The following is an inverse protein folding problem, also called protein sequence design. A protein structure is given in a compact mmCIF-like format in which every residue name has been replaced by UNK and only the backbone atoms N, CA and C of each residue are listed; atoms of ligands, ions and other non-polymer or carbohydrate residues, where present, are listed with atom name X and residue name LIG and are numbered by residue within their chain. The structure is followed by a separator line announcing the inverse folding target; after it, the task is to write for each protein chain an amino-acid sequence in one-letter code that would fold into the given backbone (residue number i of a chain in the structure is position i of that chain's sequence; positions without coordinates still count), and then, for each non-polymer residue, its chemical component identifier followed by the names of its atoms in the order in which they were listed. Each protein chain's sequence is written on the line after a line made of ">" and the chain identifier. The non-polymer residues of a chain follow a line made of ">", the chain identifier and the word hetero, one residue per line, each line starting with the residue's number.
data_IF_189451585269
#
_entry.id   IF_189451585269
#
_cell.length_a   1.000
_cell.length_b   1.000
_cell.length_c   1.000
_cell.angle_alpha   90.00
_cell.angle_beta   90.00
_cell.angle_gamma   90.00
#
_symmetry.space_group_name_H-M   'P 1'
#
loop_
_entity.id
_entity.type
_entity.pdbx_description
1 polymer ?
#
# COMPACT_ATOMS: atom_id res chain seq x y z
N UNK A 1 67.27 42.72 -15.22
CA UNK A 1 66.15 42.28 -14.24
C UNK A 1 65.15 41.22 -14.33
N UNK A 2 65.36 40.03 -13.99
CA UNK A 2 64.13 39.34 -14.59
C UNK A 2 64.04 39.05 -13.00
N UNK A 3 62.43 39.06 -12.21
CA UNK A 3 62.18 38.92 -11.04
C UNK A 3 61.43 37.31 -11.46
N UNK A 4 62.33 36.16 -10.72
CA UNK A 4 61.91 34.93 -10.62
C UNK A 4 60.80 34.90 -9.59
N UNK A 5 59.64 35.25 -10.32
CA UNK A 5 58.70 34.85 -9.31
C UNK A 5 58.11 33.63 -9.05
N UNK A 6 58.25 33.07 -7.74
CA UNK A 6 58.77 31.48 -7.09
C UNK A 6 57.37 31.44 -7.01
N UNK A 7 56.13 30.70 -7.98
CA UNK A 7 54.85 30.34 -7.64
C UNK A 7 55.29 29.34 -6.52
N UNK A 8 54.33 29.67 -5.50
CA UNK A 8 53.91 28.96 -4.24
C UNK A 8 52.78 27.87 -4.74
N UNK A 9 53.09 26.41 -5.36
CA UNK A 9 52.21 25.39 -4.74
C UNK A 9 51.40 25.52 -3.94
N UNK A 10 50.09 26.07 -3.64
CA UNK A 10 49.56 26.31 -2.13
C UNK A 10 48.90 24.36 -2.58
N UNK A 11 49.37 23.51 -1.57
CA UNK A 11 49.12 22.34 -1.54
C UNK A 11 47.52 21.78 -1.04
N UNK A 12 47.21 21.14 -2.27
CA UNK A 12 45.64 21.28 -2.45
C UNK A 12 45.48 20.23 -0.83
N UNK A 13 44.97 20.41 0.11
CA UNK A 13 44.55 19.31 1.13
C UNK A 13 43.26 17.80 0.31
N UNK A 14 43.57 17.17 0.17
CA UNK A 14 43.08 15.86 -0.31
C UNK A 14 42.47 15.23 0.59
N UNK A 15 41.05 14.61 0.23
CA UNK A 15 40.33 13.83 1.14
C UNK A 15 41.72 12.09 0.90
N UNK A 16 41.71 11.83 2.30
CA UNK A 16 42.42 10.43 2.60
C UNK A 16 41.44 9.19 2.62
N UNK A 17 42.04 8.47 1.53
CA UNK A 17 41.58 6.94 1.18
C UNK A 17 40.72 6.07 2.76
N UNK A 18 41.52 6.40 3.99
CA UNK A 18 41.10 5.60 4.93
C UNK A 18 39.81 6.79 5.79
N UNK A 19 40.19 7.95 5.35
CA UNK A 19 38.56 9.03 5.45
C UNK A 19 37.28 8.42 4.87
N UNK A 20 37.21 7.95 3.72
CA UNK A 20 36.61 7.55 2.79
C UNK A 20 35.92 6.06 3.39
N UNK A 21 36.75 4.95 4.00
CA UNK A 21 36.43 3.93 4.49
C UNK A 21 36.04 3.73 5.53
N UNK A 22 36.28 4.85 6.52
CA UNK A 22 35.60 4.43 7.93
C UNK A 22 34.48 5.09 7.75
N UNK A 23 33.75 6.03 6.78
CA UNK A 23 32.72 6.63 6.63
C UNK A 23 31.80 5.61 5.71
N UNK A 24 32.21 4.57 5.06
CA UNK A 24 31.35 3.49 4.31
C UNK A 24 31.28 2.54 5.39
N UNK A 25 32.46 2.24 6.17
CA UNK A 25 32.27 1.15 7.31
C UNK A 25 30.65 1.37 8.40
N UNK A 26 30.70 2.99 9.17
CA UNK A 26 29.74 3.65 9.32
C UNK A 26 28.57 3.11 9.12
N UNK A 27 28.38 3.81 7.97
CA UNK A 27 27.11 3.83 6.82
C UNK A 27 26.75 2.18 6.92
N UNK A 28 27.55 1.03 6.33
CA UNK A 28 27.29 -0.09 6.20
C UNK A 28 26.29 -1.06 7.53
N UNK A 29 27.34 -0.83 8.83
CA UNK A 29 26.13 -0.80 10.21
C UNK A 29 25.22 -0.18 9.93
N UNK A 30 24.74 1.00 9.98
CA UNK A 30 23.67 1.34 10.28
C UNK A 30 22.49 0.80 8.88
N UNK A 31 23.14 0.97 7.84
CA UNK A 31 22.02 -0.05 6.81
C UNK A 31 22.09 -1.33 7.16
N UNK A 32 22.37 -2.27 7.67
CA UNK A 32 22.60 -3.41 8.07
C UNK A 32 21.20 -3.31 9.06
N UNK A 33 20.84 -2.60 9.87
CA UNK A 33 19.77 -2.53 10.65
C UNK A 33 18.55 -1.83 10.29
N UNK A 34 18.72 -0.56 9.58
CA UNK A 34 17.81 0.14 8.88
C UNK A 34 17.03 -1.05 8.13
N UNK A 35 17.35 -1.21 6.91
CA UNK A 35 16.94 -2.12 5.66
C UNK A 35 15.80 -3.03 6.26
N UNK A 36 16.33 -3.78 6.89
CA UNK A 36 14.95 -4.70 7.59
C UNK A 36 13.77 -3.99 8.01
N UNK A 37 14.27 -3.53 9.27
CA UNK A 37 13.22 -2.44 9.73
C UNK A 37 12.71 -1.60 8.78
N UNK A 38 13.16 -1.06 8.09
CA UNK A 38 12.83 -0.03 7.10
C UNK A 38 11.22 -1.04 6.31
N UNK A 39 12.19 -2.18 5.47
CA UNK A 39 11.02 -3.20 5.26
C UNK A 39 9.84 -4.22 5.63
N UNK A 40 10.10 -4.09 7.14
CA UNK A 40 8.96 -4.46 7.81
C UNK A 40 8.22 -3.10 7.74
N UNK A 41 8.38 -1.89 8.34
CA UNK A 41 7.70 -0.90 8.17
C UNK A 41 6.85 -0.07 7.02
N UNK A 42 7.15 -0.72 6.12
CA UNK A 42 6.55 -0.60 4.33
C UNK A 42 5.71 -1.46 4.74
N UNK A 43 6.01 -2.58 4.47
CA UNK A 43 5.16 -3.83 4.41
C UNK A 43 3.81 -3.47 5.41
N UNK A 44 3.94 -3.63 6.58
CA UNK A 44 3.04 -2.88 8.09
C UNK A 44 2.14 -1.79 7.56
N UNK A 45 3.05 -0.84 6.92
CA UNK A 45 2.41 0.37 6.14
C UNK A 45 1.12 -0.14 4.85
N UNK A 46 1.60 -0.70 3.90
CA UNK A 46 0.56 -1.48 3.08
C UNK A 46 0.07 -2.24 3.47
N UNK A 47 -0.31 -2.98 4.84
CA UNK A 47 -1.72 -3.45 4.88
C UNK A 47 -2.25 -2.67 5.88
N UNK A 48 -2.10 -1.91 6.14
CA UNK A 48 -2.70 -0.62 7.05
C UNK A 48 -3.35 0.69 6.28
N UNK A 49 -2.73 0.65 5.13
CA UNK A 49 -3.53 1.07 4.08
C UNK A 49 -5.25 0.31 3.06
N UNK A 50 -4.28 -0.48 3.17
CA UNK A 50 -5.21 -1.78 2.42
C UNK A 50 -6.53 -2.43 3.29
N UNK A 51 -5.77 -2.04 4.70
CA UNK A 51 -7.31 -2.46 5.69
C UNK A 51 -7.97 -1.23 6.20
N UNK A 52 -7.55 0.14 5.65
CA UNK A 52 -8.65 1.22 6.16
C UNK A 52 -9.24 1.33 4.20
N UNK A 53 -8.84 1.37 3.36
CA UNK A 53 -9.53 0.93 2.37
C UNK A 53 -10.66 -0.52 2.05
N UNK A 54 -10.41 -1.42 3.09
CA UNK A 54 -11.41 -2.32 3.24
C UNK A 54 -12.88 -1.81 4.47
N UNK A 55 -12.18 -1.11 4.97
CA UNK A 55 -13.18 -0.12 5.97
C UNK A 55 -13.82 0.24 5.40
N UNK A 56 -13.70 1.26 4.15
CA UNK A 56 -14.67 1.90 3.48
C UNK A 56 -15.24 0.83 2.54
N UNK A 57 -14.98 0.34 2.02
CA UNK A 57 -16.05 -1.05 1.37
C UNK A 57 -16.96 -0.98 2.00
N UNK A 58 -16.30 -1.45 3.38
CA UNK A 58 -17.37 -2.20 4.19
C UNK A 58 -18.48 -1.20 4.91
N UNK A 59 -18.43 0.09 4.86
CA UNK A 59 -19.00 0.94 5.11
C UNK A 59 -20.13 1.30 3.67
N UNK A 60 -19.46 1.38 2.46
CA UNK A 60 -20.70 1.61 1.48
C UNK A 60 -21.63 0.36 1.44
N UNK A 61 -20.95 -0.93 1.41
CA UNK A 61 -21.63 -2.18 1.15
C UNK A 61 -22.91 -2.04 2.55
N UNK A 62 -22.37 -1.55 4.03
CA UNK A 62 -23.08 -1.59 5.06
C UNK A 62 -24.71 -0.79 4.82
N UNK A 63 -24.07 0.59 3.74
CA UNK A 63 -25.42 1.55 3.61
C UNK A 63 -26.16 1.31 2.50
N UNK A 64 -25.33 0.60 1.58
CA UNK A 64 -26.39 0.11 0.44
C UNK A 64 -26.86 -1.24 0.74
N UNK A 65 -26.61 -2.28 1.97
CA UNK A 65 -27.60 -3.09 2.30
C UNK A 65 -28.57 -2.41 3.31
N UNK A 66 -28.16 -1.80 4.01
CA UNK A 66 -29.07 -0.76 4.98
C UNK A 66 -30.69 -0.17 4.22
N UNK A 67 -29.72 0.31 2.90
CA UNK A 67 -30.74 1.17 1.74
C UNK A 67 -32.45 0.46 1.41
N UNK A 68 -31.57 -1.41 1.40
CA UNK A 68 -32.27 -2.18 0.67
C UNK A 68 -31.99 -2.33 -0.77
N UNK A 69 -30.98 -1.81 -1.63
CA UNK A 69 -29.89 -1.97 -2.82
C UNK A 69 -29.55 -3.55 -2.53
N UNK A 70 -29.10 -3.67 -2.07
CA UNK A 70 -28.53 -5.09 -2.15
C UNK A 70 -29.52 -6.31 -1.24
N UNK A 71 -29.86 -6.93 -2.01
CA UNK A 71 -30.96 -7.92 -1.51
C UNK A 71 -30.26 -9.49 -1.08
N UNK A 72 -30.25 -9.96 0.15
CA UNK A 72 -30.02 -11.34 0.36
C UNK A 72 -31.36 -12.17 0.33
N UNK A 73 -30.80 -13.36 -0.60
CA UNK A 73 -32.10 -14.08 -0.37
C UNK A 73 -32.14 -15.17 0.60
N UNK A 74 -31.80 -14.59 1.72
CA UNK A 74 -32.20 -15.71 2.71
C UNK A 74 -31.31 -17.27 3.10
N UNK A 75 -30.84 -17.70 1.70
CA UNK A 75 -29.93 -18.81 2.56
C UNK A 75 -28.72 -18.61 1.43
N UNK A 76 -28.50 -17.84 1.06
CA UNK A 76 -26.76 -17.70 0.44
C UNK A 76 -26.20 -16.17 0.74
N UNK A 77 -24.84 -16.97 1.52
CA UNK A 77 -23.89 -15.62 1.41
C UNK A 77 -23.29 -15.18 0.14
N UNK A 78 -23.60 -14.07 0.34
CA UNK A 78 -22.96 -13.05 -1.36
C UNK A 78 -21.35 -12.64 -0.99
N UNK A 79 -20.69 -13.17 -1.53
CA UNK A 79 -19.27 -13.63 -2.05
C UNK A 79 -19.25 -12.54 -3.13
N UNK A 80 -18.38 -10.98 -3.30
CA UNK A 80 -18.15 -10.12 -4.34
C UNK A 80 -16.56 -9.86 -4.33
N UNK A 81 -15.94 -9.71 -5.44
CA UNK A 81 -14.59 -9.36 -5.70
C UNK A 81 -14.72 -8.07 -6.08
N UNK A 82 -13.81 -6.78 -5.83
CA UNK A 82 -14.01 -5.65 -6.13
C UNK A 82 -11.98 -5.50 -6.31
N UNK A 83 -12.00 -5.68 -7.88
CA UNK A 83 -10.60 -5.00 -8.18
C UNK A 83 -10.49 -3.85 -9.04
N UNK A 84 -9.93 -2.81 -8.29
CA UNK A 84 -10.09 -1.22 -8.70
C UNK A 84 -8.67 -1.79 -10.09
N UNK A 85 -8.80 -0.71 -10.91
CA UNK A 85 -8.36 -0.32 -12.31
C UNK A 85 -8.15 0.79 -12.75
N UNK A 86 -6.85 0.87 -13.10
CA UNK A 86 -6.00 2.13 -13.87
C UNK A 86 -7.02 2.42 -15.22
N UNK A 87 -7.43 3.78 -15.39
CA UNK A 87 -7.72 4.01 -16.29
C UNK A 87 -9.37 3.22 -16.45
N UNK A 88 -9.64 2.53 -15.89
CA UNK A 88 -11.34 1.92 -16.26
C UNK A 88 -11.63 2.01 -15.13
N UNK A 89 -13.60 1.31 -15.12
CA UNK A 89 -14.32 1.53 -13.83
C UNK A 89 -13.74 0.22 -12.99
N UNK A 90 -13.91 0.28 -11.86
CA UNK A 90 -13.83 -0.88 -11.10
C UNK A 90 -14.59 -1.87 -11.13
N UNK A 91 -13.40 -3.10 -11.51
CA UNK A 91 -14.35 -4.42 -11.69
C UNK A 91 -14.84 -5.52 -10.45
N UNK A 92 -15.96 -5.59 -10.52
CA UNK A 92 -16.67 -6.46 -9.44
C UNK A 92 -17.39 -7.22 -10.14
N UNK A 93 -17.15 -8.16 -9.46
CA UNK A 93 -17.61 -10.13 -10.01
C UNK A 93 -17.68 -10.77 -8.81
N UNK A 94 -18.90 -11.44 -8.59
CA UNK A 94 -19.94 -11.47 -9.60
C UNK A 94 -21.16 -10.07 -9.97
N UNK A 95 -21.08 -9.47 -10.58
CA UNK A 95 -22.12 -8.21 -10.71
C UNK A 95 -23.36 -8.76 -9.69
N UNK A 96 -23.26 -7.99 -8.50
CA UNK A 96 -24.27 -8.08 -7.84
C UNK A 96 -25.40 -6.73 -8.07
N UNK A 97 -26.49 -6.72 -7.56
CA UNK A 97 -27.53 -6.04 -7.58
C UNK A 97 -27.08 -4.96 -6.19
N UNK A 98 -27.00 -3.24 -6.62
CA UNK A 98 -27.09 -2.35 -5.55
C UNK A 98 -25.81 -2.07 -5.59
N UNK A 99 -24.68 -2.68 -6.17
CA UNK A 99 -23.38 -2.03 -5.98
C UNK A 99 -22.95 -2.16 -7.57
N UNK A 100 -21.98 -1.00 -7.89
CA UNK A 100 -21.64 0.10 -8.45
C UNK A 100 -20.71 0.00 -8.78
N UNK A 101 -19.63 0.63 -9.68
CA UNK A 101 -17.88 1.00 -10.05
C UNK A 101 -18.26 2.01 -9.33
N UNK A 102 -19.08 2.99 -9.22
CA UNK A 102 -19.15 4.54 -8.77
C UNK A 102 -18.85 4.32 -7.07
N UNK A 103 -19.74 3.15 -6.91
CA UNK A 103 -19.22 2.92 -5.29
C UNK A 103 -18.06 2.73 -4.73
N UNK A 104 -17.31 2.61 -5.84
CA UNK A 104 -15.66 2.17 -5.17
C UNK A 104 -14.49 3.03 -5.83
N UNK A 105 -14.86 3.76 -6.80
CA UNK A 105 -14.39 4.84 -7.09
C UNK A 105 -13.23 5.33 -6.67
N UNK A 106 -13.52 5.72 -5.00
CA UNK A 106 -12.20 6.70 -4.53
C UNK A 106 -11.37 5.26 -4.05
N UNK A 107 -11.48 3.97 -3.53
CA UNK A 107 -10.83 2.94 -2.96
C UNK A 107 -9.62 2.35 -3.91
N UNK A 108 -8.31 2.87 -3.12
CA UNK A 108 -7.47 2.90 -3.93
C UNK A 108 -6.93 0.97 -4.11
N UNK A 109 -6.38 0.98 -5.23
CA UNK A 109 -6.20 -0.71 -5.20
C UNK A 109 -5.23 -1.02 -3.89
N UNK A 110 -5.04 -2.29 -3.98
CA UNK A 110 -4.32 -3.05 -2.74
C UNK A 110 -2.94 -3.00 -2.98
N UNK A 111 -1.94 -2.20 -1.69
CA UNK A 111 -0.80 -1.92 -1.75
C UNK A 111 0.07 -3.48 -1.20
N UNK A 112 -0.39 -4.08 -1.19
CA UNK A 112 0.41 -5.42 -0.43
C UNK A 112 0.90 -6.17 -1.98
N UNK A 113 2.22 -6.82 -1.90
CA UNK A 113 2.32 -7.60 -2.85
C UNK A 113 1.74 -8.76 -2.70
N UNK A 114 1.36 -8.75 -4.45
CA UNK A 114 0.74 -9.98 -5.32
C UNK A 114 -1.32 -10.20 -4.89
N UNK A 115 -1.60 -9.28 -4.41
CA UNK A 115 -2.95 -8.62 -3.86
C UNK A 115 -3.39 -7.79 -4.79
N UNK A 116 -4.64 -7.83 -5.76
CA UNK A 116 -5.13 -6.91 -6.41
C UNK A 116 -6.74 -6.86 -6.46
N UNK A 117 -7.26 -7.43 -5.26
CA UNK A 117 -8.54 -7.00 -4.88
C UNK A 117 -9.17 -7.09 -3.63
N UNK A 118 -10.52 -6.74 -3.40
CA UNK A 118 -10.70 -7.03 -1.90
C UNK A 118 -12.03 -7.59 -2.25
N UNK A 119 -12.23 -8.85 -1.49
CA UNK A 119 -13.12 -9.69 -1.27
C UNK A 119 -14.35 -9.36 -0.47
N UNK A 120 -15.55 -9.08 -1.06
CA UNK A 120 -16.70 -8.26 0.38
C UNK A 120 -17.43 -10.02 0.55
N UNK A 121 -17.37 -10.44 1.86
CA UNK A 121 -18.51 -11.66 2.55
C UNK A 121 -19.81 -11.05 2.93
N UNK A 122 -20.88 -11.05 2.68
CA UNK A 122 -21.78 -10.88 2.65
C UNK A 122 -22.45 -12.14 3.56
N UNK A 123 -22.86 -12.23 4.63
CA UNK A 123 -23.55 -13.55 5.51
C UNK A 123 -24.81 -13.12 5.08
N UNK A 124 -25.75 -14.73 5.51
CA UNK A 124 -27.01 -14.53 5.74
C UNK A 124 -27.53 -14.17 6.37
N UNK A 125 -27.12 -13.61 7.25
CA UNK A 125 -27.52 -12.30 8.87
C UNK A 125 -27.53 -11.27 8.46
N UNK A 126 -26.69 -10.62 7.42
CA UNK A 126 -25.94 -9.35 6.81
C UNK A 126 -24.73 -8.83 7.02
N UNK A 127 -24.26 -9.91 7.72
CA UNK A 127 -22.74 -9.39 8.20
C UNK A 127 -22.02 -9.14 6.83
N UNK A 128 -21.36 -7.85 6.85
CA UNK A 128 -21.00 -7.87 5.75
C UNK A 128 -19.10 -7.92 6.35
N UNK A 129 -17.97 -8.73 6.04
CA UNK A 129 -16.95 -8.70 6.16
C UNK A 129 -16.39 -8.25 4.76
N UNK A 130 -14.60 -8.16 5.18
CA UNK A 130 -14.46 -7.54 3.71
C UNK A 130 -12.62 -7.98 4.08
N UNK A 131 -12.37 -8.50 3.03
CA UNK A 131 -10.88 -9.23 3.12
C UNK A 131 -9.82 -8.75 2.43
N UNK A 132 -8.54 -8.68 2.67
CA UNK A 132 -7.66 -7.83 2.03
C UNK A 132 -6.84 -8.92 1.91
N UNK A 133 -5.97 -9.56 1.05
CA UNK A 133 -4.45 -10.16 1.35
C UNK A 133 -4.85 -11.26 3.11
N UNK A 134 -4.30 -11.26 3.71
CA UNK A 134 -4.22 -12.22 4.41
C UNK A 134 -4.98 -11.07 5.62
N UNK A 135 -5.67 -10.61 5.77
CA UNK A 135 -6.72 -9.27 6.89
C UNK A 135 -7.92 -9.37 6.19
N UNK A 136 -8.60 -9.66 7.50
CA UNK A 136 -10.10 -9.74 7.58
C UNK A 136 -10.75 -8.57 8.51
N UNK A 137 -11.48 -7.37 7.75
CA UNK A 137 -12.16 -6.51 8.32
C UNK A 137 -13.92 -7.05 8.55
N UNK A 138 -14.18 -6.74 9.83
CA UNK A 138 -15.57 -7.79 10.50
C UNK A 138 -16.45 -6.60 10.65
#
# INVERSE_FOLDING_TARGET
>A
MKELLTKERKKKKGFTLIELIIVLAIIAIIAAIAIPNFTKVRADSKVKADTQSAETIRRITLTKLASGDIKLDGEKALKITVTPQEDKPVKIEPAAEGLTAEDFKEVKKPQQDGVEAYIIDIDKDGNVTVTVGTKVVK
#
